data_IF_526479037078
#
_entry.id   IF_526479037078
#
_cell.length_a   1.000
_cell.length_b   1.000
_cell.length_c   1.000
_cell.angle_alpha   90.00
_cell.angle_beta   90.00
_cell.angle_gamma   90.00
#
_symmetry.space_group_name_H-M   'P 1'
#
loop_
_entity.id
_entity.type
_entity.pdbx_description
1 polymer ?
#
# COMPACT_ATOMS: atom_id res chain seq x y z
N UNK A 1 -18.66 11.25 -23.95
CA UNK A 1 -19.14 9.95 -23.11
C UNK A 1 -17.47 10.03 -22.08
N UNK A 2 -17.92 10.04 -20.78
CA UNK A 2 -16.91 10.15 -20.27
C UNK A 2 -16.43 8.57 -20.17
N UNK A 3 -14.76 9.01 -19.82
CA UNK A 3 -13.76 8.08 -20.45
C UNK A 3 -13.84 6.73 -19.03
N UNK A 4 -14.20 5.03 -19.83
CA UNK A 4 -14.14 4.72 -18.17
C UNK A 4 -13.26 4.70 -17.93
N UNK A 5 -12.43 4.61 -16.42
CA UNK A 5 -11.40 4.72 -15.54
C UNK A 5 -11.49 3.04 -15.32
N UNK A 6 -9.66 3.12 -16.04
CA UNK A 6 -9.10 1.99 -15.36
C UNK A 6 -9.15 1.44 -14.40
N UNK A 7 -8.68 0.39 -14.02
CA UNK A 7 -8.99 -0.45 -12.42
C UNK A 7 -8.12 0.30 -11.05
N UNK A 8 -6.84 0.50 -12.06
CA UNK A 8 -5.80 1.17 -11.07
C UNK A 8 -6.16 2.72 -10.78
N UNK A 9 -7.42 3.66 -11.67
CA UNK A 9 -7.26 4.59 -11.32
C UNK A 9 -8.31 4.99 -10.63
N UNK A 10 -9.47 3.82 -10.05
CA UNK A 10 -10.29 4.06 -9.01
C UNK A 10 -10.15 3.96 -7.38
N UNK A 11 -10.50 4.28 -6.74
CA UNK A 11 -10.27 4.06 -5.18
C UNK A 11 -10.85 2.52 -5.13
N UNK A 12 -10.43 1.81 -4.87
CA UNK A 12 -10.59 0.43 -4.28
C UNK A 12 -9.74 -0.52 -3.15
N UNK A 13 -9.68 -1.76 -2.96
CA UNK A 13 -9.30 -2.50 -2.42
C UNK A 13 -8.51 -3.78 -2.56
N UNK A 14 -7.21 -3.86 -2.46
CA UNK A 14 -6.11 -4.84 -2.60
C UNK A 14 -5.79 -5.57 -1.43
N UNK A 15 -5.27 -6.60 -2.02
CA UNK A 15 -4.86 -7.72 -0.92
C UNK A 15 -3.04 -7.73 -1.75
N UNK A 16 -2.05 -8.15 -1.05
CA UNK A 16 -0.64 -8.59 -1.43
C UNK A 16 -0.31 -9.76 -0.22
N UNK A 17 -0.47 -10.65 -1.30
CA UNK A 17 -0.19 -12.07 -0.44
C UNK A 17 1.67 -12.03 -0.32
N UNK A 18 2.03 -11.84 0.66
CA UNK A 18 3.25 -11.74 1.69
C UNK A 18 3.65 -13.40 1.82
N UNK A 19 5.09 -13.76 1.09
CA UNK A 19 5.94 -14.83 1.42
C UNK A 19 6.89 -14.56 2.14
N UNK A 20 7.62 -14.92 3.52
CA UNK A 20 8.59 -14.84 3.96
C UNK A 20 8.60 -16.17 4.17
N UNK A 21 10.44 -16.28 3.44
CA UNK A 21 10.57 -17.53 3.91
C UNK A 21 10.96 -18.36 4.83
N UNK A 22 10.90 -17.51 6.11
CA UNK A 22 10.21 -17.92 7.12
C UNK A 22 9.86 -17.13 8.16
N UNK A 23 8.27 -17.48 8.78
CA UNK A 23 7.22 -16.54 8.77
C UNK A 23 8.07 -16.12 10.60
N UNK A 24 7.75 -14.37 10.13
CA UNK A 24 8.65 -14.21 12.33
C UNK A 24 9.93 -14.29 11.67
N UNK A 25 10.71 -14.37 10.85
CA UNK A 25 12.37 -13.81 10.43
C UNK A 25 12.29 -12.64 10.28
N UNK A 26 12.80 -12.16 11.33
CA UNK A 26 12.59 -9.96 11.23
C UNK A 26 13.98 -10.17 10.06
N UNK A 27 13.81 -9.56 8.92
CA UNK A 27 14.73 -9.28 7.76
C UNK A 27 16.07 -8.51 8.47
N UNK A 28 16.43 -8.23 9.85
CA UNK A 28 17.85 -7.42 10.22
C UNK A 28 18.78 -8.54 10.93
N UNK A 29 18.12 -10.17 10.96
CA UNK A 29 19.48 -10.57 11.18
C UNK A 29 19.98 -12.36 10.42
N UNK A 30 20.93 -11.35 9.92
CA UNK A 30 21.83 -12.78 10.11
C UNK A 30 21.48 -13.38 8.43
N UNK A 31 21.22 -12.83 7.07
CA UNK A 31 21.31 -14.00 5.85
C UNK A 31 22.16 -14.68 5.78
N UNK A 32 23.31 -14.38 6.28
CA UNK A 32 24.09 -15.34 6.13
C UNK A 32 24.03 -16.84 6.64
N UNK A 33 23.82 -16.89 7.79
CA UNK A 33 22.83 -18.02 8.33
C UNK A 33 21.93 -18.33 7.32
N UNK A 34 20.93 -17.46 7.35
CA UNK A 34 19.52 -17.92 6.89
C UNK A 34 19.79 -18.87 5.33
N UNK A 35 20.76 -18.18 4.45
CA UNK A 35 21.28 -19.03 3.08
C UNK A 35 22.09 -20.00 3.32
N UNK A 36 22.90 -19.87 4.56
CA UNK A 36 23.71 -21.49 4.29
C UNK A 36 22.80 -22.31 5.05
N UNK A 37 21.49 -22.33 5.80
CA UNK A 37 20.26 -23.32 6.29
C UNK A 37 19.49 -23.21 5.19
N UNK A 38 19.74 -22.77 4.10
CA UNK A 38 18.73 -22.93 2.83
C UNK A 38 19.23 -23.24 1.40
N UNK A 39 20.79 -23.45 1.63
CA UNK A 39 21.55 -23.76 0.50
C UNK A 39 21.84 -25.66 0.44
N UNK A 40 22.01 -25.92 -0.79
CA UNK A 40 22.76 -26.95 -1.07
C UNK A 40 24.32 -27.28 -0.87
N UNK A 41 25.13 -28.25 -1.35
CA UNK A 41 26.43 -28.10 -1.53
C UNK A 41 26.77 -27.91 -2.88
N UNK A 42 26.01 -27.67 -3.39
CA UNK A 42 25.98 -27.25 -4.56
C UNK A 42 25.36 -25.59 -4.93
N UNK A 43 25.28 -24.68 -3.65
CA UNK A 43 24.36 -23.57 -3.61
C UNK A 43 23.19 -23.37 -4.32
N UNK A 44 22.82 -24.13 -4.47
CA UNK A 44 20.92 -24.66 -4.82
C UNK A 44 20.51 -23.94 -4.01
N UNK A 45 19.13 -23.46 -4.04
CA UNK A 45 18.26 -23.08 -2.95
C UNK A 45 18.16 -24.83 -2.37
N UNK A 46 17.70 -25.13 -1.60
CA UNK A 46 17.09 -26.49 -0.64
C UNK A 46 16.04 -25.77 -0.05
N UNK A 47 15.09 -25.79 -0.92
CA UNK A 47 13.70 -24.67 -0.22
C UNK A 47 12.44 -25.75 0.54
N UNK A 48 12.87 -24.94 2.13
CA UNK A 48 12.10 -25.48 2.90
C UNK A 48 11.05 -24.24 3.26
N UNK A 49 10.51 -23.61 2.68
CA UNK A 49 9.81 -22.16 2.89
C UNK A 49 8.42 -22.76 2.80
N UNK A 50 7.77 -21.32 2.80
CA UNK A 50 5.82 -21.98 3.04
C UNK A 50 5.55 -22.54 1.44
N UNK A 51 4.61 -23.81 1.60
CA UNK A 51 3.75 -24.04 0.47
C UNK A 51 2.91 -22.73 -0.24
N UNK A 52 3.26 -22.31 -1.38
CA UNK A 52 2.18 -21.17 -2.04
C UNK A 52 0.44 -21.94 -2.08
N UNK A 53 -0.64 -22.23 -1.63
CA UNK A 53 -1.70 -22.05 -1.59
C UNK A 53 -2.40 -21.74 -2.47
N UNK A 54 -1.79 -21.38 -3.78
CA UNK A 54 -2.27 -20.14 -4.76
C UNK A 54 -3.48 -20.13 -5.38
N UNK A 55 -4.33 -21.31 -5.12
CA UNK A 55 -6.09 -21.13 -5.98
C UNK A 55 -6.42 -21.12 -4.44
N UNK A 56 -6.15 -21.45 -3.44
CA UNK A 56 -6.96 -20.76 -2.06
C UNK A 56 -6.71 -19.36 -1.89
N UNK A 57 -5.52 -18.82 -2.25
CA UNK A 57 -5.55 -17.44 -1.76
C UNK A 57 -6.28 -16.61 -3.28
N UNK A 58 -5.95 -17.21 -4.25
CA UNK A 58 -6.77 -16.56 -5.52
C UNK A 58 -8.81 -16.71 -4.60
N UNK A 59 -8.99 -17.69 -4.32
CA UNK A 59 -10.24 -17.81 -4.15
C UNK A 59 -10.70 -16.73 -2.68
N UNK A 60 -10.06 -17.24 -1.71
CA UNK A 60 -10.22 -15.82 -0.81
C UNK A 60 -10.01 -14.50 -1.47
N UNK A 61 -9.63 -14.12 -2.00
CA UNK A 61 -9.49 -12.63 -2.98
C UNK A 61 -10.84 -12.29 -3.66
N UNK A 62 -11.03 -13.39 -4.05
CA UNK A 62 -12.43 -13.63 -4.84
C UNK A 62 -14.11 -13.38 -3.68
N UNK A 63 -13.52 -14.19 -2.44
CA UNK A 63 -14.83 -14.35 -1.45
C UNK A 63 -14.65 -12.05 -0.95
N UNK A 64 -13.41 -12.38 -0.75
CA UNK A 64 -13.67 -10.87 -0.43
C UNK A 64 -14.04 -9.44 -0.56
N UNK A 65 -14.14 -10.45 -2.40
CA UNK A 65 -14.43 -8.89 -3.33
C UNK A 65 -13.32 -7.98 -3.73
N UNK A 66 -12.11 -8.35 -3.47
CA UNK A 66 -10.78 -7.36 -3.80
C UNK A 66 -10.65 -6.75 -5.67
N UNK A 67 -10.61 -5.77 -5.59
CA UNK A 67 -10.28 -4.92 -6.75
C UNK A 67 -9.50 -5.51 -8.17
N UNK A 68 -7.76 -5.95 -6.41
CA UNK A 68 -6.72 -5.96 -7.18
C UNK A 68 -5.86 -7.27 -6.23
N UNK A 69 -5.11 -7.43 -6.66
CA UNK A 69 -4.22 -8.88 -5.84
C UNK A 69 -2.80 -8.74 -6.42
N UNK A 70 -2.08 -8.79 -5.63
CA UNK A 70 -0.33 -8.51 -5.82
C UNK A 70 -0.05 -9.85 -5.15
N UNK A 71 1.00 -10.74 -5.74
CA UNK A 71 1.52 -11.89 -5.47
C UNK A 71 3.55 -11.59 -5.26
N UNK A 72 4.07 -11.49 -4.16
CA UNK A 72 5.43 -11.42 -4.17
C UNK A 72 6.33 -12.47 -4.59
N UNK A 73 6.43 -12.12 -5.67
CA UNK A 73 6.90 -13.32 -6.57
C UNK A 73 8.93 -13.15 -6.67
N UNK A 74 9.29 -12.41 -5.45
CA UNK A 74 10.74 -12.34 -5.60
C UNK A 74 10.54 -10.97 -3.99
N UNK A 75 11.25 -11.74 -3.03
CA UNK A 75 11.49 -10.89 -2.02
C UNK A 75 13.10 -10.67 -1.58
N UNK A 76 13.11 -9.77 -0.47
CA UNK A 76 14.14 -9.04 0.00
C UNK A 76 15.25 -10.73 0.00
N UNK A 77 14.70 -11.95 0.49
CA UNK A 77 15.45 -12.98 0.23
C UNK A 77 16.14 -13.25 -0.92
N UNK A 78 15.54 -12.98 -1.84
CA UNK A 78 15.88 -13.32 -3.17
C UNK A 78 15.51 -14.21 -4.03
N UNK A 79 14.64 -15.11 -3.45
CA UNK A 79 13.94 -16.36 -3.97
C UNK A 79 13.42 -15.80 -4.77
N UNK A 80 12.94 -16.69 -5.78
CA UNK A 80 12.39 -16.53 -6.77
C UNK A 80 11.11 -17.44 -7.08
N UNK A 81 9.91 -17.16 -7.09
CA UNK A 81 8.43 -18.34 -6.72
C UNK A 81 8.16 -18.75 -8.19
N UNK A 82 9.43 -18.52 -9.01
CA UNK A 82 8.97 -18.65 -10.18
C UNK A 82 10.23 -19.50 -11.56
N UNK A 83 9.93 -20.20 -11.91
CA UNK A 83 10.79 -20.75 -12.79
C UNK A 83 11.43 -19.94 -14.05
N UNK A 84 12.59 -18.90 -13.14
CA UNK A 84 13.39 -18.22 -13.68
C UNK A 84 14.49 -18.76 -14.64
N UNK A 85 15.13 -18.32 -15.73
CA UNK A 85 16.31 -19.43 -15.71
C UNK A 85 18.07 -18.64 -15.95
N UNK A 86 17.68 -17.40 -14.97
CA UNK A 86 19.00 -16.48 -14.41
C UNK A 86 19.37 -16.53 -13.32
N UNK A 87 19.00 -17.64 -12.51
CA UNK A 87 19.48 -18.03 -10.92
C UNK A 87 18.44 -19.54 -10.78
N UNK A 88 19.39 -20.12 -9.48
CA UNK A 88 18.88 -21.37 -9.17
C UNK A 88 18.37 -21.05 -7.72
N UNK A 89 18.44 -20.03 -7.65
CA UNK A 89 17.67 -19.34 -6.22
C UNK A 89 15.69 -19.23 -6.10
N UNK A 90 15.77 -20.17 -6.78
CA UNK A 90 14.20 -20.36 -6.92
C UNK A 90 13.45 -21.79 -6.53
N UNK A 91 12.14 -21.49 -6.14
CA UNK A 91 10.93 -22.19 -5.71
C UNK A 91 11.55 -23.65 -6.67
N UNK A 92 11.19 -25.02 -6.33
CA UNK A 92 11.08 -26.24 -7.22
C UNK A 92 9.21 -26.19 -8.28
N UNK A 93 8.66 -25.68 -7.44
CA UNK A 93 7.66 -25.24 -8.21
C UNK A 93 7.31 -23.51 -8.45
N UNK A 94 6.60 -23.85 -9.72
CA UNK A 94 6.14 -22.54 -10.64
C UNK A 94 5.26 -21.70 -9.79
N UNK A 95 5.09 -20.77 -8.86
CA UNK A 95 3.74 -20.75 -7.89
C UNK A 95 3.08 -19.43 -8.65
N UNK A 96 4.10 -18.69 -9.41
CA UNK A 96 3.85 -17.16 -10.38
C UNK A 96 2.96 -18.34 -11.51
N UNK A 97 3.36 -19.12 -11.74
CA UNK A 97 2.26 -19.55 -13.09
C UNK A 97 1.10 -19.78 -12.49
N UNK A 98 0.93 -20.49 -11.46
CA UNK A 98 -0.31 -21.19 -10.49
C UNK A 98 -1.52 -19.68 -10.28
N UNK A 99 -0.46 -18.90 -9.46
CA UNK A 99 -0.88 -17.67 -9.54
C UNK A 99 -1.69 -16.94 -10.51
N UNK A 100 -0.84 -16.93 -11.70
CA UNK A 100 -1.43 -16.14 -12.67
C UNK A 100 -2.58 -16.57 -13.35
N UNK A 101 -2.60 -18.00 -13.58
CA UNK A 101 -3.73 -18.62 -14.25
C UNK A 101 -5.00 -18.31 -13.74
N UNK A 102 -5.08 -18.84 -11.70
CA UNK A 102 -6.29 -19.06 -11.17
C UNK A 102 -6.47 -17.54 -11.43
N UNK A 103 -5.80 -16.15 -11.09
CA UNK A 103 -6.51 -15.19 -10.86
C UNK A 103 -7.06 -14.43 -12.05
N UNK A 104 -6.50 -15.13 -13.64
CA UNK A 104 -7.48 -15.14 -14.98
C UNK A 104 -8.59 -15.48 -14.87
N UNK A 105 -8.78 -16.45 -14.07
CA UNK A 105 -9.83 -17.46 -14.34
C UNK A 105 -10.79 -16.80 -13.21
N UNK A 106 -10.28 -16.44 -12.61
CA UNK A 106 -11.35 -15.35 -11.33
C UNK A 106 -11.57 -13.90 -11.63
N UNK A 107 -11.00 -13.57 -12.81
CA UNK A 107 -11.51 -12.12 -13.78
C UNK A 107 -10.82 -11.18 -12.59
N UNK A 108 -9.75 -11.14 -11.76
CA UNK A 108 -9.49 -10.35 -10.95
C UNK A 108 -7.80 -9.57 -11.54
N UNK A 109 -7.99 -8.42 -11.50
CA UNK A 109 -6.88 -7.83 -11.80
C UNK A 109 -5.62 -8.21 -11.10
N UNK A 110 -3.99 -8.68 -11.58
CA UNK A 110 -3.43 -9.23 -10.59
C UNK A 110 -2.11 -8.29 -10.80
N UNK A 111 -1.15 -8.41 -9.88
CA UNK A 111 0.22 -7.74 -10.15
C UNK A 111 1.51 -8.64 -9.53
N UNK A 112 2.71 -8.48 -9.67
CA UNK A 112 3.72 -8.96 -9.02
C UNK A 112 4.53 -7.91 -8.31
N UNK A 113 4.66 -7.92 -7.18
CA UNK A 113 5.53 -7.55 -6.17
C UNK A 113 7.07 -8.01 -6.37
N UNK A 114 7.86 -7.24 -6.78
CA UNK A 114 9.34 -7.47 -7.00
C UNK A 114 10.21 -6.75 -6.03
N UNK A 115 10.95 -7.20 -5.41
CA UNK A 115 12.18 -6.38 -4.62
C UNK A 115 13.08 -6.30 -5.40
N UNK A 116 13.46 -4.83 -5.78
CA UNK A 116 14.36 -4.54 -6.93
C UNK A 116 15.76 -4.12 -6.54
N UNK A 117 15.80 -3.88 -5.00
CA UNK A 117 17.11 -3.51 -4.37
C UNK A 117 18.12 -4.54 -3.66
N UNK A 118 16.81 -5.04 -2.92
CA UNK A 118 17.55 -6.00 -2.08
C UNK A 118 17.48 -7.54 -2.58
N UNK A 119 18.30 -7.70 -2.77
CA UNK A 119 18.47 -9.08 -3.25
C UNK A 119 19.46 -9.93 -2.49
N UNK A 120 19.07 -10.93 -1.55
CA UNK A 120 20.67 -11.98 -0.40
C UNK A 120 20.44 -13.15 -1.55
N UNK A 121 20.10 -13.28 -2.70
CA UNK A 121 20.91 -14.22 -3.19
C UNK A 121 22.00 -14.68 -3.29
N UNK A 122 22.34 -15.70 -3.04
CA UNK A 122 23.78 -15.84 -2.96
C UNK A 122 24.66 -15.92 -4.18
N UNK A 123 24.30 -15.92 -5.35
CA UNK A 123 24.73 -15.84 -6.49
C UNK A 123 25.26 -14.17 -6.76
N UNK A 124 25.00 -13.37 -6.05
CA UNK A 124 25.57 -12.09 -5.71
C UNK A 124 26.41 -12.01 -4.32
N UNK A 125 26.59 -13.08 -3.42
CA UNK A 125 27.17 -12.83 -2.15
C UNK A 125 28.68 -11.78 -2.34
N UNK A 126 29.40 -11.91 -3.18
CA UNK A 126 30.47 -11.36 -3.29
C UNK A 126 29.98 -9.39 -3.61
N UNK A 127 29.07 -9.52 -3.88
CA UNK A 127 28.84 -7.37 -4.05
C UNK A 127 27.63 -7.18 -3.14
N UNK A 128 26.90 -8.45 -2.20
CA UNK A 128 26.40 -7.50 -1.33
C UNK A 128 26.47 -6.72 -0.16
N UNK A 129 25.81 -5.54 -0.40
CA UNK A 129 26.06 -4.60 1.24
C UNK A 129 25.04 -5.04 2.10
N UNK A 130 25.11 -5.79 2.31
CA UNK A 130 23.97 -6.81 3.91
C UNK A 130 24.63 -7.10 4.86
N UNK A 131 25.92 -7.30 4.64
CA UNK A 131 27.06 -7.20 5.94
C UNK A 131 26.69 -6.12 6.62
N UNK A 132 26.59 -4.89 5.76
CA UNK A 132 26.55 -3.84 6.29
C UNK A 132 25.05 -3.40 6.55
N UNK A 133 23.93 -3.91 6.20
CA UNK A 133 22.41 -3.26 6.73
C UNK A 133 22.25 -2.95 7.56
N UNK A 134 22.95 -4.20 9.22
CA UNK A 134 22.40 -3.96 10.24
C UNK A 134 22.68 -2.67 10.91
N UNK A 135 23.24 -1.85 10.46
CA UNK A 135 23.61 -0.09 11.11
C UNK A 135 22.83 0.49 10.35
N UNK A 136 22.72 0.22 9.04
CA UNK A 136 21.38 0.91 8.23
C UNK A 136 20.24 0.94 8.27
N UNK A 137 19.80 -0.15 8.67
CA UNK A 137 18.18 -0.16 9.40
C UNK A 137 18.13 0.93 10.74
N UNK A 138 19.44 0.59 11.62
CA UNK A 138 19.02 1.25 12.79
C UNK A 138 19.25 2.92 12.46
N UNK A 139 20.12 3.32 11.55
CA UNK A 139 20.18 4.21 10.64
C UNK A 139 19.30 5.13 10.38
N UNK A 140 18.08 3.91 9.29
CA UNK A 140 17.07 4.37 8.93
C UNK A 140 15.74 4.19 9.78
N UNK A 141 15.80 3.65 10.51
CA UNK A 141 14.91 3.79 12.24
C UNK A 141 15.00 5.15 12.80
N UNK A 142 16.25 5.14 13.03
CA UNK A 142 16.56 6.60 13.35
C UNK A 142 16.28 7.51 13.31
N UNK A 143 16.90 8.12 11.60
CA UNK A 143 16.47 8.70 10.60
C UNK A 143 14.92 9.18 10.26
N UNK A 144 14.13 7.77 10.57
CA UNK A 144 12.62 7.79 10.81
C UNK A 144 12.04 8.27 11.96
N UNK A 145 12.76 8.14 13.18
CA UNK A 145 12.26 8.52 14.47
C UNK A 145 12.74 9.62 14.28
N UNK A 146 14.02 10.48 13.97
CA UNK A 146 14.86 11.78 13.83
C UNK A 146 13.58 12.32 13.26
N UNK A 147 13.16 11.63 12.14
CA UNK A 147 12.06 12.33 11.19
C UNK A 147 10.78 12.80 11.74
N UNK A 148 10.29 11.85 12.10
CA UNK A 148 9.34 11.71 13.59
C UNK A 148 9.27 12.56 14.31
N UNK A 149 10.43 12.95 15.30
CA UNK A 149 10.34 13.64 16.24
C UNK A 149 10.43 15.69 16.15
N UNK A 150 11.52 15.13 15.00
CA UNK A 150 11.55 16.74 13.78
C UNK A 150 10.27 17.16 13.46
N UNK A 151 9.69 16.35 13.15
CA UNK A 151 7.68 16.86 12.81
C UNK A 151 7.38 17.31 13.60
N UNK A 152 8.02 17.21 14.84
CA UNK A 152 6.93 17.32 16.48
C UNK A 152 7.62 18.78 17.39
N UNK A 153 8.58 19.20 17.31
CA UNK A 153 8.77 20.60 17.95
C UNK A 153 10.31 21.15 18.04
N UNK A 154 11.06 20.38 17.33
CA UNK A 154 12.62 20.73 17.65
C UNK A 154 13.34 20.59 16.09
N UNK A 155 13.05 21.76 15.15
CA UNK A 155 13.39 21.35 13.62
C UNK A 155 13.83 22.07 12.87
N UNK A 156 14.04 23.35 13.12
CA UNK A 156 14.29 24.38 11.67
C UNK A 156 16.37 24.27 11.37
N UNK A 157 16.57 24.26 12.63
CA UNK A 157 18.36 24.54 12.46
C UNK A 157 18.82 22.47 12.10
N UNK A 158 18.17 21.35 12.42
CA UNK A 158 18.32 20.07 12.35
C UNK A 158 17.85 19.86 10.90
N UNK A 159 16.70 20.15 10.46
CA UNK A 159 16.15 20.12 8.95
C UNK A 159 17.31 20.74 7.59
N UNK A 160 17.68 22.09 7.97
CA UNK A 160 18.68 22.68 7.87
C UNK A 160 20.26 21.77 7.82
N UNK A 161 20.38 21.02 8.81
CA UNK A 161 21.86 20.38 9.15
C UNK A 161 21.77 19.10 7.90
N UNK A 162 20.61 18.39 8.37
CA UNK A 162 20.45 16.84 7.46
C UNK A 162 20.34 17.23 6.08
N UNK A 163 19.18 18.48 5.72
CA UNK A 163 19.08 18.74 3.92
C UNK A 163 20.45 19.34 3.42
N UNK A 164 21.60 19.85 4.55
CA UNK A 164 22.73 20.25 3.94
C UNK A 164 23.64 18.71 3.78
N UNK A 165 23.47 18.56 4.74
CA UNK A 165 23.73 16.57 4.58
C UNK A 165 23.76 16.10 3.77
N UNK A 166 22.35 16.03 3.23
CA UNK A 166 21.67 15.56 1.92
C UNK A 166 22.50 15.91 1.10
N UNK A 167 22.31 17.09 0.23
CA UNK A 167 22.97 17.99 -0.57
C UNK A 167 24.40 17.62 -0.68
N UNK A 168 25.57 17.61 0.48
CA UNK A 168 26.28 17.49 0.54
C UNK A 168 26.78 15.89 0.07
N UNK A 169 25.70 15.45 0.35
CA UNK A 169 26.16 13.70 -0.32
C UNK A 169 25.61 13.96 -1.48
N UNK A 170 24.93 14.34 -1.91
CA UNK A 170 24.12 14.66 -3.75
C UNK A 170 25.82 15.08 -4.18
N UNK A 171 26.55 15.96 -3.87
CA UNK A 171 27.82 16.66 -4.12
C UNK A 171 28.96 15.68 -4.00
N UNK A 172 29.12 15.16 -3.23
CA UNK A 172 29.92 13.81 -2.69
C UNK A 172 30.10 12.87 -3.32
N UNK A 173 28.89 12.48 -3.94
CA UNK A 173 28.89 11.24 -4.85
C UNK A 173 29.60 11.15 -6.29
N UNK A 174 30.75 11.53 -6.07
CA UNK A 174 31.61 11.18 -7.26
C UNK A 174 32.79 10.27 -6.06
N UNK A 175 32.51 9.00 -6.58
CA UNK A 175 33.17 7.63 -6.40
C UNK A 175 34.47 7.66 -6.09
N UNK A 176 34.15 7.54 -4.53
CA UNK A 176 36.09 7.49 -3.44
C UNK A 176 36.13 6.19 -4.40
N UNK A 177 37.66 6.07 -5.27
CA UNK A 177 38.14 4.68 -5.21
C UNK A 177 38.71 4.20 -3.77
N UNK A 178 38.40 4.35 -2.58
CA UNK A 178 38.90 4.07 -1.81
C UNK A 178 37.95 3.73 -1.00
N UNK A 179 39.01 2.52 -0.16
CA UNK A 179 38.78 1.30 0.50
C UNK A 179 38.06 1.99 2.09
N UNK A 180 38.34 2.77 2.32
CA UNK A 180 38.44 3.30 3.85
C UNK A 180 37.27 3.85 4.53
N UNK A 181 36.59 4.63 3.33
CA UNK A 181 35.35 5.10 3.65
C UNK A 181 34.24 4.31 4.26
N UNK A 182 34.07 3.18 5.03
CA UNK A 182 33.54 2.27 5.41
C UNK A 182 31.93 2.40 5.82
N UNK A 183 31.80 3.87 6.66
CA UNK A 183 30.68 4.23 6.63
C UNK A 183 30.13 4.95 5.46
N UNK A 184 30.69 5.25 4.67
CA UNK A 184 29.80 5.82 3.47
C UNK A 184 29.53 4.32 2.71
N UNK A 185 29.71 3.48 2.88
CA UNK A 185 29.04 2.20 2.54
C UNK A 185 27.78 1.74 2.78
N UNK A 186 27.55 2.28 4.11
CA UNK A 186 26.24 2.27 5.12
C UNK A 186 25.42 3.08 4.37
N UNK A 187 25.56 3.97 3.39
CA UNK A 187 24.35 4.72 3.39
C UNK A 187 24.76 4.40 1.34
N UNK A 188 25.16 3.50 0.65
CA UNK A 188 25.28 3.05 -0.55
C UNK A 188 24.16 2.15 -0.84
N UNK A 189 23.09 1.89 -1.23
CA UNK A 189 22.07 1.10 -1.55
C UNK A 189 22.46 0.98 -2.54
N UNK A 190 23.38 0.01 -3.35
CA UNK A 190 23.78 -0.41 -4.71
C UNK A 190 24.31 -1.40 -3.90
N UNK A 191 23.26 -2.23 -4.33
CA UNK A 191 23.19 -3.89 -4.50
C UNK A 191 25.01 -4.40 -4.93
N UNK A 192 25.63 -3.42 -5.44
CA UNK A 192 26.37 -4.15 -6.50
C UNK A 192 28.02 -3.18 -5.78
N UNK A 193 28.93 -3.79 -5.40
CA UNK A 193 29.96 -2.89 -4.70
C UNK A 193 31.10 -3.20 -6.61
N UNK A 194 30.96 -4.44 -6.80
CA UNK A 194 32.01 -4.27 -8.11
C UNK A 194 31.56 -4.39 -9.24
N UNK A 195 30.16 -4.66 -9.60
CA UNK A 195 29.59 -4.26 -10.79
C UNK A 195 28.16 -4.77 -11.00
N UNK A 196 27.72 -3.36 -10.99
CA UNK A 196 26.15 -2.64 -11.06
C UNK A 196 25.40 -3.23 -11.96
N UNK A 197 25.89 -3.94 -13.34
CA UNK A 197 25.41 -3.29 -14.66
C UNK A 197 25.48 -5.38 -14.79
N UNK A 198 25.67 -6.03 -13.69
CA UNK A 198 25.26 -7.73 -13.51
C UNK A 198 24.18 -7.41 -12.82
N UNK A 199 23.37 -6.73 -12.07
CA UNK A 199 22.48 -6.96 -11.34
C UNK A 199 21.34 -6.66 -12.39
N UNK A 200 21.83 -4.97 -12.63
CA UNK A 200 21.08 -4.30 -13.65
C UNK A 200 20.53 -5.72 -14.93
N UNK A 201 21.34 -6.48 -15.31
CA UNK A 201 21.02 -7.34 -16.02
C UNK A 201 20.20 -8.34 -16.16
N UNK A 202 20.35 -8.81 -14.48
CA UNK A 202 19.59 -9.65 -14.35
C UNK A 202 18.05 -8.99 -13.51
N UNK A 203 18.04 -8.20 -13.07
CA UNK A 203 16.66 -8.19 -12.72
C UNK A 203 15.81 -7.70 -14.07
N UNK A 204 16.29 -7.00 -15.27
CA UNK A 204 15.74 -6.73 -16.46
C UNK A 204 15.57 -8.12 -17.22
N UNK A 205 16.12 -9.14 -17.18
CA UNK A 205 16.06 -10.41 -17.57
C UNK A 205 14.63 -11.24 -16.38
N UNK A 206 15.04 -11.12 -15.80
CA UNK A 206 13.73 -11.59 -14.77
C UNK A 206 12.28 -10.75 -14.86
N UNK A 207 12.35 -9.29 -14.89
CA UNK A 207 10.94 -8.96 -15.82
C UNK A 207 11.13 -8.66 -16.99
N UNK A 208 11.84 -9.21 -17.94
CA UNK A 208 11.73 -9.11 -19.03
C UNK A 208 10.56 -11.19 -19.14
N UNK A 209 11.27 -11.84 -18.36
CA UNK A 209 10.32 -13.16 -17.96
C UNK A 209 9.12 -13.34 -17.37
N UNK A 210 9.29 -12.29 -16.26
CA UNK A 210 7.88 -12.22 -15.72
C UNK A 210 6.75 -11.46 -16.46
N UNK A 211 6.71 -10.63 -17.12
CA UNK A 211 5.91 -10.35 -18.16
C UNK A 211 5.49 -10.89 -19.08
N UNK A 212 6.76 -11.15 -19.80
CA UNK A 212 6.09 -12.31 -21.17
C UNK A 212 6.11 -13.13 -21.32
N UNK A 213 5.70 -14.00 -19.74
CA UNK A 213 5.54 -15.54 -19.63
C UNK A 213 3.93 -15.49 -18.90
N UNK A 214 4.54 -14.43 -18.29
CA UNK A 214 2.86 -15.24 -16.93
C UNK A 214 2.05 -13.61 -17.24
N UNK A 215 2.35 -12.80 -17.99
CA UNK A 215 1.12 -11.85 -18.99
C UNK A 215 0.99 -10.72 -17.45
N UNK A 216 1.28 -10.59 -16.22
CA UNK A 216 0.43 -9.78 -15.19
C UNK A 216 0.03 -8.50 -15.76
N UNK A 217 -0.76 -7.96 -15.07
CA UNK A 217 -1.90 -6.56 -15.48
C UNK A 217 -0.69 -5.34 -14.90
N UNK A 218 0.02 -5.67 -13.73
CA UNK A 218 1.19 -5.07 -13.13
C UNK A 218 2.51 -5.27 -12.80
N UNK A 219 3.21 -4.26 -12.18
CA UNK A 219 4.43 -4.43 -11.63
C UNK A 219 4.05 -3.46 -10.04
N UNK A 220 4.59 -4.00 -8.80
CA UNK A 220 4.53 -3.29 -7.96
C UNK A 220 6.12 -3.41 -7.51
N UNK A 221 6.63 -2.59 -7.62
CA UNK A 221 8.45 -2.49 -6.92
C UNK A 221 8.91 -1.41 -6.21
N UNK A 222 9.35 -2.86 -5.12
CA UNK A 222 10.09 -2.13 -3.67
C UNK A 222 11.42 -1.65 -3.67
N UNK A 223 11.48 -0.86 -2.59
CA UNK A 223 13.23 -0.71 -2.27
C UNK A 223 12.86 0.45 -3.39
N UNK A 224 12.87 1.18 -4.03
CA UNK A 224 13.21 2.60 -4.58
C UNK A 224 13.81 3.76 -3.76
N UNK A 225 13.40 3.90 -2.77
CA UNK A 225 13.19 4.83 -1.65
C UNK A 225 14.54 5.50 -1.68
N UNK A 226 15.79 4.44 -1.85
CA UNK A 226 17.24 5.19 -1.13
C UNK A 226 18.41 5.61 -1.75
N UNK A 227 18.05 6.41 -2.74
CA UNK A 227 19.09 7.00 -3.92
C UNK A 227 19.26 6.34 -5.46
N UNK A 228 17.86 5.76 -5.55
CA UNK A 228 18.13 4.59 -6.59
C UNK A 228 17.34 5.68 -7.42
N UNK A 229 16.99 7.22 -7.31
CA UNK A 229 16.08 8.06 -8.45
C UNK A 229 16.54 6.85 -9.44
N UNK A 230 17.81 6.92 -9.91
CA UNK A 230 18.10 7.07 -11.34
C UNK A 230 17.83 5.08 -11.40
N UNK A 231 17.70 4.43 -10.73
CA UNK A 231 17.55 3.12 -11.00
C UNK A 231 15.82 2.98 -11.25
N UNK A 232 15.20 3.51 -10.51
CA UNK A 232 13.63 3.63 -10.36
C UNK A 232 13.25 3.99 -12.48
N UNK A 233 13.95 5.15 -12.17
CA UNK A 233 13.98 5.63 -13.94
C UNK A 233 14.29 4.82 -14.61
N UNK A 234 15.26 3.76 -15.06
CA UNK A 234 15.80 2.85 -15.79
C UNK A 234 14.73 1.58 -16.08
N UNK A 235 13.87 1.52 -14.59
CA UNK A 235 12.92 0.50 -14.90
C UNK A 235 12.13 1.19 -15.27
N UNK A 236 11.40 2.49 -15.19
CA UNK A 236 10.26 3.16 -16.62
C UNK A 236 10.59 3.86 -17.30
N UNK A 237 11.45 3.69 -17.78
CA UNK A 237 11.88 3.82 -19.35
C UNK A 237 11.92 2.44 -20.01
N UNK A 238 12.58 1.30 -19.09
CA UNK A 238 12.31 0.22 -19.91
C UNK A 238 11.11 -0.49 -20.03
N UNK A 239 10.54 -0.43 -18.71
CA UNK A 239 8.87 -0.58 -18.98
C UNK A 239 8.14 -0.06 -19.90
N UNK A 240 8.36 1.16 -19.59
CA UNK A 240 7.23 1.88 -21.15
C UNK A 240 7.78 1.63 -22.41
N UNK A 241 8.91 1.65 -22.77
CA UNK A 241 9.45 1.52 -24.10
C UNK A 241 9.27 0.15 -24.44
N UNK A 242 8.94 -1.18 -23.75
CA UNK A 242 9.18 -2.32 -23.90
C UNK A 242 7.28 -2.88 -23.74
N UNK A 243 6.91 -2.43 -22.63
CA UNK A 243 5.78 -3.04 -21.78
C UNK A 243 4.50 -2.45 -21.41
N UNK A 244 4.41 -0.98 -22.24
CA UNK A 244 3.66 0.04 -22.04
C UNK A 244 1.88 0.29 -21.30
N UNK A 245 1.39 -1.32 -21.77
CA UNK A 245 0.26 -1.60 -20.97
C UNK A 245 0.32 -2.35 -19.63
N UNK A 246 1.58 -2.23 -19.12
CA UNK A 246 1.28 -3.12 -17.98
C UNK A 246 2.03 -2.09 -16.44
N UNK A 247 1.03 -1.97 -16.00
CA UNK A 247 0.99 -1.30 -14.72
C UNK A 247 2.24 -1.30 -13.76
N UNK A 248 3.07 0.15 -13.64
CA UNK A 248 4.30 0.52 -12.82
C UNK A 248 3.56 0.85 -11.43
N UNK A 249 4.44 0.80 -10.28
CA UNK A 249 4.79 1.32 -8.93
C UNK A 249 5.29 1.46 -8.40
N UNK A 250 5.84 1.99 -7.41
CA UNK A 250 6.93 2.06 -6.44
C UNK A 250 6.43 2.60 -5.02
N UNK A 251 7.25 1.48 -4.39
CA UNK A 251 6.87 1.85 -2.92
C UNK A 251 7.42 3.13 -2.44
N UNK A 252 6.52 3.77 -1.73
CA UNK A 252 6.94 5.13 -0.97
C UNK A 252 7.16 6.49 -2.83
N UNK A 253 6.63 5.84 -3.44
CA UNK A 253 6.92 7.09 -4.54
C UNK A 253 5.90 8.19 -4.32
N UNK A 254 4.52 8.25 -3.23
CA UNK A 254 3.73 9.03 -2.84
C UNK A 254 4.42 10.47 -3.05
N UNK A 255 5.61 10.56 -2.30
CA UNK A 255 6.42 11.64 -1.89
C UNK A 255 7.44 12.50 -2.71
N UNK A 256 7.54 11.23 -3.76
CA UNK A 256 8.62 11.38 -4.74
C UNK A 256 8.22 12.51 -5.85
N UNK A 257 9.04 12.79 -6.85
CA UNK A 257 8.53 13.73 -7.86
C UNK A 257 8.84 12.77 -9.36
N UNK A 258 9.04 11.45 -8.97
CA UNK A 258 8.28 10.26 -10.37
C UNK A 258 7.41 10.69 -10.75
N UNK A 259 6.87 11.01 -11.90
CA UNK A 259 5.98 11.46 -12.48
C UNK A 259 5.61 10.63 -13.19
N UNK A 260 6.08 9.36 -13.43
CA UNK A 260 5.70 8.09 -14.51
C UNK A 260 5.08 6.81 -14.20
N UNK A 261 4.96 6.59 -12.69
CA UNK A 261 4.31 5.41 -12.20
C UNK A 261 2.76 6.01 -12.62
N UNK A 262 2.19 4.92 -12.66
CA UNK A 262 0.93 4.66 -13.29
C UNK A 262 0.14 5.21 -11.92
N UNK A 263 0.23 4.76 -10.82
CA UNK A 263 -0.29 5.37 -9.65
C UNK A 263 0.98 5.12 -8.42
N UNK A 264 1.03 5.85 -7.64
CA UNK A 264 2.02 6.57 -5.99
C UNK A 264 1.89 5.70 -5.08
N UNK A 265 2.65 4.95 -4.37
CA UNK A 265 2.25 4.42 -3.15
C UNK A 265 3.01 5.03 -2.27
N UNK A 266 2.68 4.84 -0.82
CA UNK A 266 2.90 4.77 0.52
C UNK A 266 2.26 3.81 1.20
N UNK A 267 2.90 3.66 2.50
CA UNK A 267 3.02 2.75 3.65
C UNK A 267 1.77 3.36 5.06
N UNK A 268 0.96 2.64 5.13
CA UNK A 268 -0.24 3.28 6.20
C UNK A 268 -0.36 1.79 7.26
N UNK A 269 -0.05 2.05 8.61
CA UNK A 269 0.24 1.22 9.48
C UNK A 269 -0.73 1.19 10.44
N UNK A 270 -1.64 2.42 10.65
CA UNK A 270 -2.90 2.55 11.41
C UNK A 270 -3.59 3.14 11.27
N UNK A 271 -4.99 3.49 11.63
CA UNK A 271 -6.02 4.44 11.18
C UNK A 271 -5.36 5.82 11.61
N UNK A 272 -4.52 6.68 12.20
CA UNK A 272 -4.10 7.49 12.43
C UNK A 272 -3.19 8.43 11.17
N UNK A 273 -2.67 7.36 10.57
CA UNK A 273 -1.43 7.30 9.10
C UNK A 273 -2.58 7.34 8.50
N UNK A 274 -3.48 6.75 8.14
CA UNK A 274 -4.82 6.63 6.88
C UNK A 274 -5.17 8.02 7.35
N UNK A 275 -5.61 8.50 7.83
CA UNK A 275 -6.26 9.57 7.98
C UNK A 275 -5.44 10.79 7.50
N UNK A 276 -4.45 10.78 8.62
CA UNK A 276 -3.73 12.15 7.97
C UNK A 276 -3.29 11.74 6.18
N UNK A 277 -2.56 10.72 6.34
CA UNK A 277 -2.34 10.36 4.64
C UNK A 277 -3.48 10.38 3.40
N UNK A 278 -4.35 9.91 3.66
CA UNK A 278 -5.48 10.54 3.42
C UNK A 278 -5.75 11.86 3.13
N UNK A 279 -6.59 12.96 3.84
CA UNK A 279 -6.03 13.70 3.93
C UNK A 279 -5.61 14.61 3.11
N UNK A 280 -3.98 14.35 3.26
CA UNK A 280 -2.85 15.16 2.15
C UNK A 280 -3.06 14.54 0.91
N UNK A 281 -3.43 13.57 0.34
CA UNK A 281 -3.33 13.01 -0.82
C UNK A 281 -5.01 13.33 -1.21
N UNK A 282 -5.91 13.05 -1.23
CA UNK A 282 -7.12 13.41 -1.72
C UNK A 282 -7.08 14.78 -2.85
N UNK A 283 -6.20 15.02 -2.67
CA UNK A 283 -6.00 16.65 -3.88
C UNK A 283 -4.86 16.01 -4.78
N UNK A 284 -4.41 14.44 -5.25
CA UNK A 284 -3.70 14.64 -5.76
C UNK A 284 -4.45 14.12 -7.44
N UNK A 285 -3.74 15.01 -8.17
CA UNK A 285 -4.58 14.38 -9.60
C UNK A 285 -4.25 12.95 -10.00
N UNK A 286 -2.87 12.26 -9.56
CA UNK A 286 -2.66 11.50 -9.97
C UNK A 286 -3.16 9.88 -8.72
N UNK A 287 -3.93 9.33 -9.92
CA UNK A 287 -4.39 7.68 -8.52
C UNK A 287 -2.88 7.64 -7.87
N UNK A 288 -3.51 6.86 -6.38
CA UNK A 288 -2.42 6.37 -5.48
C UNK A 288 -3.20 5.32 -4.33
N UNK A 289 -2.22 4.93 -3.53
CA UNK A 289 -2.46 3.74 -3.06
C UNK A 289 -1.65 3.69 -1.78
N UNK A 290 -1.92 3.51 -0.58
CA UNK A 290 -1.52 3.10 0.53
C UNK A 290 -1.24 1.70 1.06
N UNK A 291 -0.65 1.19 1.44
CA UNK A 291 -0.42 -0.31 1.94
C UNK A 291 0.06 -0.51 3.15
N UNK A 292 -0.79 -1.70 3.95
CA UNK A 292 -0.24 -1.89 5.60
C UNK A 292 -0.73 -3.33 5.63
N UNK A 293 -0.27 -3.84 6.53
CA UNK A 293 -0.36 -5.41 7.02
C UNK A 293 -1.56 -5.24 7.62
N UNK A 294 -2.31 -6.68 7.14
CA UNK A 294 -3.66 -6.69 7.52
C UNK A 294 -3.36 -7.25 8.91
N UNK A 295 -2.27 -7.84 9.20
CA UNK A 295 -2.02 -7.78 10.65
C UNK A 295 -1.57 -6.84 11.27
N UNK A 296 -1.33 -7.23 13.13
CA UNK A 296 -0.86 -6.32 13.76
C UNK A 296 0.48 -5.00 12.96
N UNK A 297 1.32 -5.95 12.52
CA UNK A 297 2.25 -5.76 12.18
C UNK A 297 2.77 -6.22 11.07
N UNK A 298 3.95 -5.63 10.36
CA UNK A 298 4.23 -6.27 9.07
C UNK A 298 5.50 -8.07 9.00
N UNK A 299 5.58 -8.12 10.72
CA UNK A 299 6.09 -8.42 11.29
C UNK A 299 6.02 -9.67 12.53
N UNK A 300 4.85 -9.13 12.45
CA UNK A 300 3.74 -9.75 13.92
C UNK A 300 2.41 -10.18 13.38
N UNK A 301 2.10 -11.18 12.71
CA UNK A 301 0.90 -12.00 12.35
C UNK A 301 -0.11 -11.77 13.21
N UNK A 302 -0.48 -11.80 14.26
CA UNK A 302 -1.63 -11.70 15.42
C UNK A 302 -2.60 -10.98 14.32
N UNK A 303 -3.76 -10.91 14.73
CA UNK A 303 -4.85 -10.22 14.48
C UNK A 303 -4.64 -8.82 15.13
N UNK A 304 -5.31 -7.41 14.68
CA UNK A 304 -4.79 -6.16 14.92
C UNK A 304 -6.10 -6.35 16.00
N UNK A 305 -5.91 -5.51 17.23
CA UNK A 305 -6.41 -5.61 18.62
C UNK A 305 -8.07 -5.30 18.14
N UNK A 306 -8.32 -4.23 17.41
CA UNK A 306 -9.35 -3.59 17.00
C UNK A 306 -9.73 -4.53 15.75
N UNK A 307 -11.10 -5.25 15.55
CA UNK A 307 -11.39 -6.04 14.28
C UNK A 307 -11.55 -5.27 13.36
N UNK A 308 -12.44 -3.64 13.36
CA UNK A 308 -12.59 -2.62 13.03
C UNK A 308 -11.50 -2.25 11.94
N UNK A 309 -10.45 -2.11 12.91
CA UNK A 309 -9.39 -0.97 12.32
C UNK A 309 -8.94 -1.21 10.52
N UNK A 310 -8.40 -2.24 10.27
CA UNK A 310 -8.44 -2.29 8.71
C UNK A 310 -9.69 -1.98 8.14
N UNK A 311 -10.76 -2.42 8.35
CA UNK A 311 -12.09 -1.81 7.44
C UNK A 311 -12.16 -0.06 7.61
N UNK A 312 -11.91 -0.05 8.48
CA UNK A 312 -11.61 1.88 9.06
C UNK A 312 -10.64 2.30 7.94
N UNK A 313 -9.46 1.38 8.63
CA UNK A 313 -8.64 2.35 7.02
C UNK A 313 -8.44 2.38 5.49
N UNK A 314 -9.23 1.29 5.13
CA UNK A 314 -9.21 0.83 3.54
C UNK A 314 -10.72 1.66 3.57
N UNK A 315 -12.00 2.65 4.39
CA UNK A 315 -13.09 3.11 3.82
C UNK A 315 -12.34 4.51 3.88
N UNK A 316 -11.52 5.03 4.88
CA UNK A 316 -10.89 6.41 4.71
C UNK A 316 -9.70 6.69 3.42
N UNK A 317 -9.44 5.61 3.15
CA UNK A 317 -8.27 5.58 1.94
C UNK A 317 -9.13 5.74 0.74
N UNK A 318 -10.15 4.74 0.71
CA UNK A 318 -11.10 4.94 -0.59
C UNK A 318 -11.57 6.01 -0.51
N UNK A 319 -12.60 6.67 0.43
CA UNK A 319 -13.15 8.00 0.72
C UNK A 319 -12.31 9.19 0.75
N UNK A 320 -11.25 9.02 0.31
CA UNK A 320 -9.73 10.33 0.28
C UNK A 320 -9.55 9.87 -1.37
N UNK A 321 -10.04 9.25 -2.15
CA UNK A 321 -9.94 8.78 -3.41
C UNK A 321 -8.68 8.20 -3.88
N UNK A 322 -8.53 6.51 -2.79
CA UNK A 322 -7.43 6.56 -2.98
C UNK A 322 -7.56 4.73 -3.13
N UNK A 323 -6.83 3.85 -3.32
CA UNK A 323 -6.75 2.35 -3.08
C UNK A 323 -6.08 2.11 -1.65
N UNK A 324 -6.73 1.33 -0.78
CA UNK A 324 -6.27 0.20 -0.08
C UNK A 324 -5.86 -0.74 -0.06
N UNK A 325 -4.40 -1.12 0.05
CA UNK A 325 -3.84 -2.42 0.05
C UNK A 325 -3.24 -3.04 1.39
N UNK A 326 -3.58 -4.45 1.49
CA UNK A 326 -3.31 -5.03 2.99
C UNK A 326 -2.64 -6.01 2.59
N UNK A 327 -1.43 -6.04 3.32
CA UNK A 327 -0.14 -7.09 3.01
C UNK A 327 -1.13 -8.55 4.18
N UNK A 328 -1.23 -9.58 3.49
CA UNK A 328 -1.53 -10.36 4.16
C UNK A 328 -0.06 -11.88 3.99
N UNK A 329 -0.15 -12.29 5.71
CA UNK A 329 1.04 -13.00 5.39
C UNK A 329 0.45 -14.68 5.41
N UNK A 330 0.84 -15.94 4.93
CA UNK A 330 0.60 -16.80 5.03
C UNK A 330 1.65 -17.73 5.73
N UNK A 331 1.47 -19.03 6.31
CA UNK A 331 1.95 -19.67 7.20
C UNK A 331 2.69 -20.63 6.03
N UNK A 332 3.49 -21.80 7.12
CA UNK A 332 4.61 -22.14 6.50
C UNK A 332 4.13 -23.64 5.58
N UNK A 333 2.55 -23.70 6.21
CA UNK A 333 1.52 -25.00 5.24
C UNK A 333 0.94 -23.94 4.11
N UNK A 334 1.42 -22.56 3.94
CA UNK A 334 0.81 -22.06 3.04
C UNK A 334 -0.80 -21.24 3.34
N UNK A 335 -1.33 -21.74 4.49
CA UNK A 335 -2.82 -21.45 4.94
C UNK A 335 -2.92 -19.78 5.43
N UNK A 336 -3.04 -19.08 5.26
CA UNK A 336 -3.70 -17.67 5.79
C UNK A 336 -3.62 -17.89 7.27
N UNK A 337 -3.10 -16.69 7.62
CA UNK A 337 -3.11 -16.70 9.24
C UNK A 337 -4.41 -16.31 9.58
N UNK A 338 -5.04 -17.36 10.71
CA UNK A 338 -6.72 -17.60 10.04
C UNK A 338 -7.43 -15.96 10.83
N UNK A 339 -6.71 -15.32 11.94
CA UNK A 339 -6.71 -13.89 12.71
C UNK A 339 -7.37 -12.66 11.57
N UNK A 340 -6.20 -12.34 11.01
CA UNK A 340 -5.96 -11.35 9.78
C UNK A 340 -7.44 -11.56 8.60
N UNK A 341 -7.30 -12.98 8.13
CA UNK A 341 -7.96 -13.63 7.29
C UNK A 341 -9.25 -13.62 7.56
N UNK A 342 -9.49 -13.63 9.03
CA UNK A 342 -11.36 -13.29 9.17
C UNK A 342 -11.53 -12.30 9.29
N UNK A 343 -10.11 -11.02 9.77
CA UNK A 343 -11.06 -9.56 10.08
C UNK A 343 -11.23 -8.93 8.53
N UNK A 344 -10.21 -9.57 7.51
CA UNK A 344 -10.29 -8.99 5.83
C UNK A 344 -11.53 -9.58 5.54
N UNK A 345 -12.25 -10.95 5.98
CA UNK A 345 -13.45 -11.10 4.81
C UNK A 345 -14.20 -10.35 5.40
N UNK A 346 -14.72 -9.94 7.06
CA UNK A 346 -15.82 -9.45 7.64
C UNK A 346 -15.73 -7.87 6.56
N UNK A 347 -14.60 -7.31 6.38
CA UNK A 347 -14.23 -6.12 5.88
C UNK A 347 -14.89 -6.27 4.12
N UNK A 348 -14.36 -7.56 3.80
CA UNK A 348 -15.04 -8.02 1.90
C UNK A 348 -16.44 -8.04 2.38
N UNK A 349 -17.34 -8.58 3.13
CA UNK A 349 -18.80 -8.72 3.59
C UNK A 349 -19.20 -7.25 3.18
N UNK A 350 -18.52 -6.37 4.51
CA UNK A 350 -19.05 -4.71 3.89
C UNK A 350 -18.97 -4.34 3.06
N UNK A 351 -17.28 -4.34 2.22
CA UNK A 351 -17.32 -3.51 1.27
C UNK A 351 -17.83 -3.96 0.07
N UNK A 352 -18.53 -5.70 -0.44
CA UNK A 352 -19.01 -5.74 -1.30
C UNK A 352 -20.92 -4.86 -1.65
N UNK A 353 -21.07 -4.57 -0.53
CA UNK A 353 -22.25 -3.94 0.14
C UNK A 353 -22.08 -2.38 -0.42
N UNK A 354 -21.04 -1.65 -0.25
CA UNK A 354 -20.48 -0.58 -0.41
C UNK A 354 -20.14 -0.01 -1.97
N UNK A 355 -19.31 -1.17 -2.18
CA UNK A 355 -18.29 -0.51 -3.28
C UNK A 355 -18.21 0.50 -4.14
N UNK A 356 -19.59 0.72 -4.98
CA UNK A 356 -20.06 1.64 -5.59
C UNK A 356 -20.06 2.91 -5.36
N UNK A 357 -20.65 2.75 -3.77
CA UNK A 357 -20.34 4.18 -2.79
C UNK A 357 -18.55 5.04 -3.13
N UNK A 358 -17.67 4.07 -3.04
CA UNK A 358 -16.46 4.55 -2.72
C UNK A 358 -15.67 4.73 -4.39
N UNK A 359 -15.88 3.85 -5.34
CA UNK A 359 -15.60 3.49 -7.04
C UNK A 359 -16.26 4.90 -7.81
N UNK A 360 -17.58 4.87 -7.42
CA UNK A 360 -17.98 6.28 -7.89
C UNK A 360 -17.83 7.82 -7.58
N UNK A 361 -17.46 7.40 -6.40
CA UNK A 361 -16.80 9.00 -5.11
C UNK A 361 -15.73 9.44 -5.58
N UNK A 362 -16.40 11.49 -5.94
CA UNK A 362 -14.65 12.14 -6.26
C UNK A 362 -14.89 13.07 -4.96
N UNK A 363 -13.39 13.04 -4.31
CA UNK A 363 -13.53 13.60 -3.11
C UNK A 363 -13.57 14.97 -3.63
N UNK A 364 -14.55 15.49 -1.98
CA UNK A 364 -14.45 17.64 -2.58
C UNK A 364 -13.02 17.96 -2.43
N UNK A 365 -13.26 18.93 -2.99
CA UNK A 365 -12.16 19.66 -2.75
C UNK A 365 -11.80 21.05 -1.70
N UNK A 366 -11.57 21.01 -0.31
CA UNK A 366 -11.83 21.90 0.51
C UNK A 366 -10.63 21.89 1.83
N UNK A 367 -10.39 22.83 2.00
CA UNK A 367 -9.25 23.00 3.09
C UNK A 367 -9.20 22.30 4.30
N UNK A 368 -8.05 21.66 5.08
CA UNK A 368 -8.32 21.26 6.34
C UNK A 368 -9.26 19.45 6.04
N UNK A 369 -9.26 19.32 7.41
CA UNK A 369 -9.33 17.87 7.90
C UNK A 369 -11.08 17.88 7.84
N UNK A 370 -11.52 18.42 7.84
CA UNK A 370 -13.29 18.32 8.00
C UNK A 370 -14.79 18.80 6.75
N UNK A 371 -15.18 18.38 6.30
CA UNK A 371 -16.08 19.28 5.59
C UNK A 371 -16.69 20.22 5.90
N UNK A 372 -16.68 21.86 5.51
CA UNK A 372 -16.67 22.75 5.89
C UNK A 372 -18.55 22.76 6.01
N UNK A 373 -18.89 23.14 6.73
CA UNK A 373 -20.22 23.29 7.30
C UNK A 373 -21.16 22.30 7.66
N UNK A 374 -20.25 21.39 8.25
CA UNK A 374 -20.67 19.77 9.01
C UNK A 374 -19.90 19.91 10.62
N UNK A 375 -20.41 19.71 11.53
CA UNK A 375 -20.30 19.81 12.78
C UNK A 375 -21.01 17.92 13.23
N UNK A 376 -20.08 17.27 14.38
CA UNK A 376 -20.67 16.37 14.87
C UNK A 376 -20.57 17.13 16.38
N UNK A 377 -21.63 16.08 17.08
CA UNK A 377 -21.61 16.97 18.61
C UNK A 377 -20.32 15.95 19.42
N UNK A 378 -20.04 14.90 18.92
CA UNK A 378 -18.88 13.91 19.30
C UNK A 378 -17.68 14.54 18.68
N UNK A 379 -16.56 15.36 19.24
CA UNK A 379 -15.67 16.07 18.74
C UNK A 379 -14.40 14.85 17.41
N UNK A 380 -14.59 13.88 18.35
CA UNK A 380 -13.54 13.04 18.22
C UNK A 380 -14.45 12.22 16.74
N UNK A 381 -15.22 12.42 15.79
CA UNK A 381 -15.80 11.97 15.02
C UNK A 381 -15.44 12.90 14.13
N UNK A 382 -14.64 11.93 12.91
CA UNK A 382 -14.03 13.11 11.71
C UNK A 382 -15.02 12.58 10.41
N UNK A 383 -15.11 13.42 9.56
CA UNK A 383 -16.22 13.29 8.47
C UNK A 383 -15.33 13.63 6.89
N UNK A 384 -15.71 12.93 6.02
CA UNK A 384 -15.04 13.02 4.67
C UNK A 384 -16.32 13.72 3.19
N UNK A 385 -16.14 14.51 2.29
CA UNK A 385 -17.17 14.53 1.75
C UNK A 385 -16.54 14.44 0.32
N UNK A 386 -17.23 13.58 -0.75
CA UNK A 386 -17.24 13.36 -1.49
C UNK A 386 -18.47 13.72 -2.55
N UNK A 387 -18.29 13.97 -4.29
CA UNK A 387 -19.33 14.24 -4.91
C UNK A 387 -19.49 12.76 -5.52
N UNK A 388 -20.76 12.22 -5.92
CA UNK A 388 -21.34 10.53 -6.32
C UNK A 388 -21.51 10.83 -7.80
N UNK A 389 -20.65 10.00 -7.86
CA UNK A 389 -20.90 9.82 -9.61
C UNK A 389 -20.02 11.34 -10.16
N UNK A 390 -20.92 11.96 -11.45
CA UNK A 390 -20.86 12.94 -12.37
C UNK A 390 -21.56 14.25 -11.76
N UNK A 391 -22.89 13.77 -10.61
CA UNK A 391 -23.57 14.26 -10.01
C UNK A 391 -23.58 15.64 -9.40
N UNK A 392 -23.19 16.76 -9.32
CA UNK A 392 -23.13 17.79 -8.31
C UNK A 392 -23.98 17.86 -7.01
N UNK A 393 -25.14 17.61 -7.31
CA UNK A 393 -26.14 17.70 -6.36
C UNK A 393 -26.52 16.27 -5.75
N UNK A 394 -25.60 15.77 -5.76
CA UNK A 394 -25.77 14.26 -4.81
C UNK A 394 -23.75 14.06 -4.17
N UNK A 395 -24.01 13.99 -2.78
CA UNK A 395 -22.89 14.37 -1.92
C UNK A 395 -22.90 13.19 -1.06
N UNK A 396 -21.68 12.47 -0.85
CA UNK A 396 -21.13 11.23 0.30
C UNK A 396 -20.43 11.67 1.38
N UNK A 397 -21.23 12.35 2.25
CA UNK A 397 -20.18 12.35 3.66
C UNK A 397 -20.08 10.65 4.42
N UNK A 398 -19.05 10.33 4.83
CA UNK A 398 -18.15 9.89 5.19
C UNK A 398 -18.09 10.18 6.81
N UNK A 399 -18.19 9.46 7.68
CA UNK A 399 -18.43 9.32 9.28
C UNK A 399 -17.61 8.53 9.54
N UNK A 400 -16.66 8.56 10.25
CA UNK A 400 -15.47 8.05 10.75
C UNK A 400 -15.15 8.34 12.76
N UNK A 401 -14.79 6.52 13.48
CA UNK A 401 -15.19 7.14 14.54
C UNK A 401 -16.20 7.90 15.09
N UNK A 402 -16.96 6.60 15.21
CA UNK A 402 -18.57 7.29 15.44
C UNK A 402 -19.00 6.21 16.89
N UNK A 403 -19.58 6.85 17.71
CA UNK A 403 -19.69 6.35 18.87
C UNK A 403 -20.96 5.10 18.71
N UNK A 404 -20.99 4.47 20.20
CA UNK A 404 -21.73 3.37 19.97
C UNK A 404 -23.18 4.05 20.64
N UNK A 405 -23.76 5.04 20.03
CA UNK A 405 -24.76 6.06 20.69
C UNK A 405 -25.52 6.66 19.22
N UNK A 406 -26.47 7.19 20.16
CA UNK A 406 -27.43 8.61 18.84
C UNK A 406 -26.26 9.06 18.11
N UNK A 407 -26.03 9.75 17.06
CA UNK A 407 -25.17 9.96 16.48
C UNK A 407 -25.56 11.71 15.72
N UNK A 408 -25.55 12.94 16.36
CA UNK A 408 -26.02 14.10 15.97
C UNK A 408 -25.18 14.73 15.47
N UNK A 409 -25.56 14.89 14.24
CA UNK A 409 -24.75 15.27 12.72
C UNK A 409 -25.54 17.23 12.53
N UNK A 410 -25.06 18.29 12.90
CA UNK A 410 -25.39 19.40 12.54
C UNK A 410 -24.56 19.78 10.97
N UNK A 411 -25.75 20.81 10.47
CA UNK A 411 -24.88 21.24 8.78
C UNK A 411 -25.30 22.86 9.02
N UNK A 412 -24.58 23.37 9.01
CA UNK A 412 -24.54 24.62 9.01
C UNK A 412 -25.38 25.18 7.42
N UNK A 413 -26.75 26.07 7.38
CA UNK A 413 -27.63 26.28 6.24
C UNK A 413 -26.74 27.14 5.66
N UNK A 414 -25.63 27.79 5.83
CA UNK A 414 -25.14 29.05 4.65
C UNK A 414 -24.43 27.83 3.68
N UNK A 415 -24.09 26.80 4.19
CA UNK A 415 -23.19 25.93 3.47
C UNK A 415 -23.98 24.54 2.93
N UNK A 416 -25.46 24.10 2.97
CA UNK A 416 -26.04 22.81 2.94
C UNK A 416 -27.61 23.72 3.21
N UNK A 417 -27.99 24.72 2.62
CA UNK A 417 -29.09 25.30 2.32
C UNK A 417 -30.15 24.91 1.45
N UNK A 418 -29.92 24.15 0.12
CA UNK A 418 -30.15 23.44 -1.03
C UNK A 418 -30.22 21.79 -0.45
N UNK A 419 -30.59 21.66 1.48
CA UNK A 419 -30.23 20.01 1.80
C UNK A 419 -31.73 19.63 1.20
N UNK A 420 -31.90 18.95 0.31
CA UNK A 420 -34.00 18.46 0.03
C UNK A 420 -33.83 17.12 1.35
N UNK A 421 -32.82 15.81 0.92
CA UNK A 421 -33.29 15.03 1.39
C UNK A 421 -31.64 14.24 1.92
N UNK A 422 -31.91 13.44 3.12
CA UNK A 422 -30.78 12.55 3.19
C UNK A 422 -31.50 11.18 3.52
N UNK A 423 -30.13 10.59 3.14
CA UNK A 423 -30.25 9.22 2.86
C UNK A 423 -28.85 8.47 3.96
N UNK A 424 -29.48 7.17 4.62
CA UNK A 424 -28.67 6.42 5.23
C UNK A 424 -28.22 5.13 4.34
N UNK A 425 -26.66 5.16 3.66
CA UNK A 425 -26.19 4.34 3.01
C UNK A 425 -25.91 2.78 3.57
N UNK A 426 -25.90 2.12 2.98
CA UNK A 426 -26.54 1.28 1.73
C UNK A 426 -27.64 1.01 1.85
N UNK A 427 -28.43 1.18 2.63
CA UNK A 427 -30.24 0.87 2.61
C UNK A 427 -30.37 1.89 1.96
N UNK A 428 -30.39 2.67 1.52
CA UNK A 428 -30.51 4.15 1.22
C UNK A 428 -32.43 4.71 1.83
N UNK A 429 -32.14 4.17 3.25
CA UNK A 429 -33.32 4.71 4.35
C UNK A 429 -33.42 6.09 4.68
N UNK A 430 -34.11 6.33 4.11
CA UNK A 430 -35.04 8.20 4.45
C UNK A 430 -34.35 8.51 5.73
N UNK A 431 -33.92 9.45 5.95
CA UNK A 431 -33.48 9.85 7.74
C UNK A 431 -34.53 11.67 7.45
N UNK A 432 -35.26 11.60 8.57
CA UNK A 432 -35.80 12.58 9.11
C UNK A 432 -34.34 13.92 9.64
N UNK A 433 -34.84 15.03 9.15
CA UNK A 433 -34.15 15.91 9.88
C UNK A 433 -34.88 17.49 10.16
N UNK A 434 -34.32 17.86 11.12
CA UNK A 434 -34.82 19.73 11.63
C UNK A 434 -34.33 20.55 11.14
N UNK A 435 -34.55 21.69 10.23
CA UNK A 435 -34.10 22.90 9.50
C UNK A 435 -34.92 23.87 10.74
N UNK A 436 -33.68 24.75 11.01
CA UNK A 436 -33.70 26.16 11.86
C UNK A 436 -33.37 27.34 11.33
N UNK A 437 -33.31 28.51 11.89
CA UNK A 437 -32.33 29.45 11.19
C UNK A 437 -30.86 29.49 10.26
N UNK A 438 -30.19 28.89 11.28
CA UNK A 438 -29.28 28.65 11.58
C UNK A 438 -28.19 27.42 10.65
N UNK A 439 -29.21 26.49 11.22
CA UNK A 439 -28.55 24.73 10.99
C UNK A 439 -29.79 23.81 10.83
N UNK A 440 -28.90 22.68 10.05
CA UNK A 440 -30.19 21.46 9.56
C UNK A 440 -29.54 20.53 10.97
N UNK A 441 -30.51 20.07 11.54
CA UNK A 441 -29.83 18.83 12.42
C UNK A 441 -30.29 17.57 12.04
N UNK A 442 -29.88 16.72 12.32
CA UNK A 442 -30.01 15.06 12.13
C UNK A 442 -29.93 14.26 13.04
N UNK A 443 -30.24 13.40 13.52
CA UNK A 443 -30.27 12.20 14.95
C UNK A 443 -30.61 11.50 14.12
N UNK A 444 -28.84 10.56 13.83
CA UNK A 444 -29.29 8.72 13.17
C UNK A 444 -29.00 8.14 14.87
N UNK A 445 -29.78 7.11 15.25
CA UNK A 445 -30.09 6.10 16.07
C UNK A 445 -29.16 5.13 16.10
N UNK A 446 -28.74 4.80 17.32
CA UNK A 446 -27.76 4.16 17.54
C UNK A 446 -27.55 3.04 16.79
N UNK A 447 -28.63 2.16 16.58
CA UNK A 447 -28.68 0.80 15.79
C UNK A 447 -28.40 1.04 14.57
N UNK A 448 -28.49 2.20 13.56
CA UNK A 448 -28.39 2.50 11.76
C UNK A 448 -26.59 2.93 12.03
N UNK A 449 -26.07 3.06 13.05
CA UNK A 449 -24.85 4.04 13.47
C UNK A 449 -23.63 1.98 12.83
N UNK A 450 -23.12 2.41 11.69
CA UNK A 450 -22.21 1.79 11.54
C UNK A 450 -20.89 1.82 12.14
N UNK A 451 -20.01 0.98 12.90
CA UNK A 451 -19.05 1.18 13.48
C UNK A 451 -17.57 1.55 12.44
N UNK A 452 -17.34 0.39 11.26
CA UNK A 452 -16.31 0.99 10.50
C UNK A 452 -16.83 2.75 9.60
N UNK A 453 -18.07 3.02 9.02
CA UNK A 453 -17.93 4.23 8.73
C UNK A 453 -19.76 4.55 8.58
N UNK A 454 -20.26 5.54 8.94
CA UNK A 454 -21.29 5.98 8.35
C UNK A 454 -21.44 6.70 7.52
N UNK A 455 -22.21 6.00 6.27
CA UNK A 455 -22.42 7.01 4.78
C UNK A 455 -23.48 7.99 5.10
N UNK A 456 -23.92 9.06 4.73
CA UNK A 456 -24.57 9.95 4.88
C UNK A 456 -24.77 10.51 2.93
N UNK A 457 -25.74 9.80 2.18
CA UNK A 457 -26.06 10.24 0.82
C UNK A 457 -27.30 11.90 1.11
N UNK A 458 -26.70 13.10 0.63
CA UNK A 458 -27.44 14.10 0.74
C UNK A 458 -27.47 14.29 -0.93
N UNK A 459 -28.77 14.76 -0.65
CA UNK A 459 -29.22 15.03 -2.30
C UNK A 459 -29.84 17.01 -2.02
N UNK A 460 -29.36 17.41 -3.22
CA UNK A 460 -29.58 18.90 -3.16
C UNK A 460 -30.56 19.26 -4.10
N UNK A 461 -31.07 20.21 -3.99
CA UNK A 461 -32.36 20.92 -4.55
C UNK A 461 -31.47 21.69 -5.80
#
# INVERSE_FOLDING_TARGET
>A
MAEKKLWWQKPGFGIQYQIEARPGWRWNRNYEKFNASMMDENRNLKFNGPLCKMKDWVEFSRQIGVDYHIFEVKWHDGICYFNTKYTNWKTPEDYVQIYAEESRKARIPFMFYYSSIFDHNPQFDAIQPLKTCTPSYFTLRTTFILRKTLIQGFSFVFAIGAGILFKLNRIFRRYPKDKSAKWFDHFRFTPFKDDPKTYEIYMFNQLTELVTKYKPDGLWMDWYMLSLEDSAYKIMDFMEKKYPDVVLTFNDSIDSKLRWAHYTTAEAHDVKAAWNKGNRYRRNKSPWELIGPAANAWDNFLPRPDPHEAARMAAILMASGGKACFGMPAQMDGTLYAGPAGQLAQFGQWYKKRKALFQDATPMDYKGQKVPGIAVKEKHVKNIGCIHGNDPLIHLIYLFGVPRQDLIVKFCRKNWDALEKILLEPEQQELDFTKDALEITLTIPKQDVDQTDTILRLKMK
#
